data_IF_770556239881
#
_entry.id   IF_770556239881
#
_cell.length_a   1.000
_cell.length_b   1.000
_cell.length_c   1.000
_cell.angle_alpha   90.00
_cell.angle_beta   90.00
_cell.angle_gamma   90.00
#
_symmetry.space_group_name_H-M   'P 1'
#
loop_
_entity.id
_entity.type
_entity.pdbx_description
1 polymer ?
#
# COMPACT_ATOMS: atom_id res chain seq x y z
N UNK A 1 -11.07 3.44 1.53
CA UNK A 1 -11.38 3.58 2.58
C UNK A 1 -10.83 5.21 3.46
N UNK A 2 -11.02 5.53 3.82
CA UNK A 2 -10.85 6.90 4.44
C UNK A 2 -11.42 7.98 5.49
N UNK A 3 -10.94 7.84 6.77
CA UNK A 3 -12.03 8.46 7.49
C UNK A 3 -11.08 9.17 8.94
N UNK A 4 -11.43 9.61 9.70
CA UNK A 4 -11.20 9.96 11.05
C UNK A 4 -11.00 8.69 12.02
N UNK A 5 -9.73 8.61 12.30
CA UNK A 5 -9.12 7.82 13.56
C UNK A 5 -9.78 8.04 14.65
N UNK A 6 -10.62 6.39 15.02
CA UNK A 6 -11.27 6.45 16.35
C UNK A 6 -11.37 5.25 16.31
N UNK A 7 -12.61 4.58 17.51
CA UNK A 7 -13.21 3.50 17.35
C UNK A 7 -14.31 3.63 16.79
N UNK A 8 -15.07 2.55 16.36
CA UNK A 8 -16.39 2.48 15.72
C UNK A 8 -15.96 2.34 14.50
N UNK A 9 -17.37 1.45 13.80
CA UNK A 9 -17.14 0.67 12.24
C UNK A 9 -17.48 2.03 11.48
N UNK A 10 -17.69 3.50 11.10
CA UNK A 10 -17.35 4.30 10.65
C UNK A 10 -15.93 5.27 10.72
N UNK A 11 -15.04 4.66 11.22
CA UNK A 11 -14.02 5.18 11.38
C UNK A 11 -12.50 4.41 11.17
N UNK A 12 -11.46 5.10 10.61
CA UNK A 12 -10.34 4.25 11.00
C UNK A 12 -9.68 3.60 12.33
N UNK A 13 -9.14 2.27 12.17
CA UNK A 13 -9.13 1.81 13.17
C UNK A 13 -8.67 0.41 12.42
N UNK A 14 -7.73 -0.49 13.58
CA UNK A 14 -7.63 -1.73 13.41
C UNK A 14 -8.28 -3.19 12.85
N UNK A 15 -9.78 -2.74 13.22
CA UNK A 15 -10.48 -3.58 12.94
C UNK A 15 -11.70 -3.14 11.38
N UNK A 16 -11.53 -1.85 10.98
CA UNK A 16 -11.78 -1.34 9.66
C UNK A 16 -10.75 -1.26 8.85
N UNK A 17 -9.59 -1.07 9.22
CA UNK A 17 -8.27 -1.47 8.10
C UNK A 17 -8.28 -3.30 7.98
N UNK A 18 -8.56 -4.04 8.95
CA UNK A 18 -8.07 -5.39 9.11
C UNK A 18 -9.52 -6.10 8.35
N UNK A 19 -10.65 -5.51 8.36
CA UNK A 19 -11.80 -5.74 7.32
C UNK A 19 -11.64 -5.73 5.90
N UNK A 20 -10.98 -4.87 5.71
CA UNK A 20 -10.80 -4.14 4.11
C UNK A 20 -9.26 -4.85 3.54
N UNK A 21 -8.39 -5.46 4.68
CA UNK A 21 -7.36 -6.12 3.92
C UNK A 21 -7.57 -7.50 4.04
N UNK A 22 -8.52 -8.02 4.59
CA UNK A 22 -9.93 -9.44 4.81
C UNK A 22 -9.77 -9.56 3.31
N UNK A 23 -10.75 -8.87 3.01
CA UNK A 23 -11.80 -8.66 1.68
C UNK A 23 -11.00 -8.94 0.52
N UNK A 24 -9.90 -7.65 0.41
CA UNK A 24 -8.76 -7.86 -0.57
C UNK A 24 -8.14 -8.69 -0.72
N UNK A 25 -7.93 -9.57 0.56
CA UNK A 25 -6.93 -11.04 0.32
C UNK A 25 -7.94 -11.61 -0.24
N UNK A 26 -9.21 -11.89 0.35
CA UNK A 26 -10.25 -13.00 0.22
C UNK A 26 -10.41 -12.82 -1.98
N UNK A 27 -10.53 -11.51 -2.26
CA UNK A 27 -10.51 -10.92 -3.24
C UNK A 27 -9.19 -11.88 -4.24
N UNK A 28 -8.34 -11.12 -4.00
CA UNK A 28 -6.95 -11.84 -4.40
C UNK A 28 -6.88 -13.33 -4.64
N UNK A 29 -6.77 -14.16 -3.65
CA UNK A 29 -7.28 -15.54 -3.87
C UNK A 29 -8.22 -16.20 -5.13
N UNK A 30 -9.56 -14.90 -4.65
CA UNK A 30 -10.27 -15.49 -5.87
C UNK A 30 -9.61 -15.28 -7.47
N UNK A 31 -9.08 -14.11 -7.55
CA UNK A 31 -8.56 -13.93 -8.67
C UNK A 31 -7.46 -14.43 -9.18
N UNK A 32 -6.75 -14.81 -8.43
CA UNK A 32 -5.35 -15.25 -8.93
C UNK A 32 -5.02 -17.06 -8.26
N UNK A 33 -6.14 -17.61 -7.97
CA UNK A 33 -6.32 -19.13 -7.80
C UNK A 33 -5.52 -20.14 -8.45
N UNK A 34 -4.77 -20.27 -9.37
CA UNK A 34 -4.24 -20.58 -10.15
C UNK A 34 -2.49 -20.28 -10.40
N UNK A 35 -1.95 -18.93 -9.72
CA UNK A 35 -0.74 -18.56 -8.98
C UNK A 35 -0.40 -19.26 -7.84
N UNK A 36 0.72 -19.90 -8.23
CA UNK A 36 1.56 -20.67 -6.88
C UNK A 36 1.82 -19.77 -5.55
N UNK A 37 2.41 -18.22 -6.16
CA UNK A 37 2.12 -17.32 -4.98
C UNK A 37 2.08 -16.12 -5.34
N UNK A 38 0.69 -15.29 -4.54
CA UNK A 38 0.53 -14.14 -4.64
C UNK A 38 0.87 -13.38 -4.38
N UNK A 39 1.48 -11.91 -4.31
CA UNK A 39 2.25 -10.86 -3.70
C UNK A 39 1.52 -9.57 -3.83
N UNK A 40 1.77 -8.86 -3.04
CA UNK A 40 1.31 -7.43 -2.43
C UNK A 40 2.57 -6.60 -2.07
N UNK A 41 2.80 -5.19 -2.44
CA UNK A 41 4.03 -4.22 -1.93
C UNK A 41 2.21 -3.57 -0.75
N UNK A 42 3.13 -3.44 0.34
CA UNK A 42 2.24 -2.65 1.57
C UNK A 42 3.33 -1.22 1.26
N UNK A 43 2.54 0.40 1.45
CA UNK A 43 3.09 1.37 1.74
C UNK A 43 2.66 2.00 2.92
N UNK A 44 3.16 3.11 3.35
CA UNK A 44 3.02 4.22 3.96
C UNK A 44 3.32 5.34 4.38
N UNK A 45 2.77 6.43 4.99
CA UNK A 45 3.01 7.90 5.08
C UNK A 45 3.20 8.07 6.58
N UNK A 46 3.82 9.53 6.43
CA UNK A 46 4.04 10.07 7.88
C UNK A 46 3.05 10.06 8.80
N UNK A 47 1.50 9.91 8.64
CA UNK A 47 0.21 9.91 9.38
C UNK A 47 0.66 9.66 10.75
N UNK A 48 -0.33 9.93 11.71
CA UNK A 48 -0.18 9.05 13.13
C UNK A 48 -1.11 7.36 12.74
N UNK A 49 -1.06 6.58 13.42
CA UNK A 49 -0.65 5.10 13.13
C UNK A 49 -0.68 4.65 11.50
N UNK A 50 0.59 4.98 10.37
CA UNK A 50 0.37 4.51 9.44
C UNK A 50 1.03 3.38 9.58
N UNK A 51 1.87 3.61 10.04
CA UNK A 51 3.03 2.11 10.44
C UNK A 51 2.83 1.01 10.85
N UNK A 52 1.31 1.55 11.86
CA UNK A 52 0.41 0.40 12.42
C UNK A 52 -0.10 -0.36 11.34
N UNK A 53 -1.08 0.61 11.15
CA UNK A 53 -1.96 0.14 10.03
C UNK A 53 -1.52 -0.68 8.80
N UNK A 54 -0.02 -0.58 8.19
CA UNK A 54 0.90 -1.12 7.26
C UNK A 54 1.32 -2.34 7.94
N UNK A 55 1.95 -2.07 9.16
CA UNK A 55 2.38 -3.62 9.70
C UNK A 55 1.15 -4.85 9.94
N UNK A 56 -0.14 -4.11 10.60
CA UNK A 56 -1.77 -5.18 10.42
C UNK A 56 -2.30 -5.55 9.68
N UNK A 57 -2.05 -4.58 8.11
CA UNK A 57 -1.99 -5.05 6.65
C UNK A 57 -1.37 -6.22 6.18
N UNK A 58 -0.09 -6.00 6.53
CA UNK A 58 0.98 -7.45 5.99
C UNK A 58 1.03 -8.38 6.65
N UNK A 59 0.31 -8.18 8.34
CA UNK A 59 -0.02 -9.22 8.95
C UNK A 59 -0.81 -10.32 8.70
N UNK A 60 -2.22 -9.37 8.20
CA UNK A 60 -3.47 -10.02 7.39
C UNK A 60 -3.10 -10.79 6.23
N UNK A 61 -2.32 -9.97 5.31
CA UNK A 61 -2.11 -10.37 3.89
C UNK A 61 -1.39 -11.54 4.19
N UNK A 62 -0.57 -12.00 5.15
CA UNK A 62 0.60 -13.16 5.49
C UNK A 62 0.02 -14.48 5.82
N UNK A 63 -1.07 -13.48 7.07
CA UNK A 63 -2.27 -15.14 7.08
C UNK A 63 -3.11 -15.41 6.34
N UNK A 64 -3.03 -15.00 5.08
CA UNK A 64 -4.07 -15.93 3.71
C UNK A 64 -3.17 -15.99 2.85
N UNK A 65 -1.82 -16.36 3.21
CA UNK A 65 -0.81 -16.82 2.36
C UNK A 65 -0.56 -16.15 1.11
N UNK A 66 -0.64 -14.81 1.37
CA UNK A 66 -0.27 -13.76 0.02
C UNK A 66 1.25 -13.18 0.73
N UNK A 67 2.29 -13.65 -0.01
CA UNK A 67 3.29 -12.47 0.24
C UNK A 67 3.52 -11.11 0.54
N UNK A 68 4.57 -10.24 1.03
CA UNK A 68 4.41 -9.21 1.28
C UNK A 68 5.54 -8.44 1.56
N UNK A 69 5.69 -7.83 0.35
CA UNK A 69 7.24 -6.72 0.73
C UNK A 69 6.13 -5.41 1.23
N UNK A 70 6.90 -5.35 2.45
CA UNK A 70 6.96 -4.26 3.14
C UNK A 70 7.71 -3.16 3.53
N UNK A 71 7.39 -1.88 2.79
CA UNK A 71 8.21 -0.66 3.27
C UNK A 71 8.96 -1.12 4.70
N UNK A 72 10.08 -0.45 5.04
CA UNK A 72 10.66 -0.74 6.43
C UNK A 72 10.45 0.97 7.09
N UNK A 73 10.27 2.12 6.16
CA UNK A 73 9.88 3.37 6.51
C UNK A 73 8.92 3.89 5.40
N UNK A 74 7.90 5.23 5.84
CA UNK A 74 7.66 6.05 4.90
C UNK A 74 8.09 6.34 3.74
N UNK A 75 7.25 6.08 2.57
CA UNK A 75 7.66 6.14 1.34
C UNK A 75 6.77 7.05 0.17
N UNK A 76 6.89 7.36 -0.53
CA UNK A 76 6.04 8.26 -1.57
C UNK A 76 4.95 7.62 -2.16
N UNK A 77 3.72 7.47 -2.69
CA UNK A 77 2.70 6.64 -3.48
C UNK A 77 3.27 6.23 -4.75
N UNK A 78 4.04 7.28 -5.35
CA UNK A 78 4.52 6.62 -6.28
C UNK A 78 5.84 5.37 -6.81
N UNK A 79 6.03 5.63 -5.63
CA UNK A 79 7.20 4.25 -5.35
C UNK A 79 6.58 2.88 -5.14
N UNK A 80 5.45 3.34 -4.13
CA UNK A 80 4.51 2.17 -3.96
C UNK A 80 3.76 1.65 -5.56
N UNK A 81 3.10 2.68 -6.03
CA UNK A 81 3.11 2.14 -7.58
C UNK A 81 4.54 1.49 -8.41
N UNK A 82 5.49 1.74 -8.06
CA UNK A 82 6.49 1.60 -9.31
C UNK A 82 7.00 -0.27 -7.81
N UNK A 83 6.75 -0.35 -7.22
CA UNK A 83 7.15 -1.44 -6.40
C UNK A 83 6.33 -2.36 -6.60
N UNK A 84 5.31 -1.81 -7.31
CA UNK A 84 3.95 -3.67 -7.44
C UNK A 84 4.56 -3.89 -9.13
N UNK A 85 4.86 -2.80 -9.94
CA UNK A 85 5.29 -3.66 -11.03
C UNK A 85 6.70 -4.21 -11.14
N UNK A 86 7.29 -3.62 -9.86
CA UNK A 86 8.94 -4.47 -9.78
C UNK A 86 9.00 -5.41 -9.46
N UNK A 87 8.04 -5.97 -8.75
CA UNK A 87 8.33 -6.87 -8.23
C UNK A 87 7.41 -8.11 -8.53
N UNK A 88 6.51 -7.54 -10.28
CA UNK A 88 5.04 -8.27 -10.30
C UNK A 88 4.01 -8.76 -9.32
N UNK A 89 4.07 -8.00 -8.50
CA UNK A 89 2.88 -8.40 -7.62
C UNK A 89 1.57 -7.71 -8.40
N UNK A 90 0.70 -8.32 -7.38
CA UNK A 90 -1.16 -8.83 -8.13
C UNK A 90 -1.74 -7.27 -7.41
N UNK A 91 -1.22 -6.99 -6.35
CA UNK A 91 -2.07 -5.76 -5.65
C UNK A 91 -0.81 -4.92 -4.96
N UNK A 92 -1.57 -3.74 -4.33
CA UNK A 92 -0.53 -2.75 -3.15
C UNK A 92 -1.57 -2.54 -2.39
N UNK A 93 -0.60 -2.16 -1.48
CA UNK A 93 -2.10 -0.68 -0.43
C UNK A 93 -0.88 0.26 -0.26
N UNK A 94 -1.39 1.41 -0.17
CA UNK A 94 -0.50 2.55 0.55
C UNK A 94 -1.62 2.96 2.01
N UNK A 95 -1.20 3.09 2.68
CA UNK A 95 -2.01 3.56 4.12
C UNK A 95 -1.58 5.39 4.20
N UNK A 96 -2.49 6.13 3.84
CA UNK A 96 -2.30 7.11 3.84
C UNK A 96 -4.00 8.30 3.39
N UNK A 97 -4.35 9.30 3.84
CA UNK A 97 -4.91 9.80 3.64
C UNK A 97 -4.72 11.23 2.79
N UNK A 98 -3.55 11.26 2.03
CA UNK A 98 -3.53 12.62 1.06
C UNK A 98 -3.03 13.49 1.50
N UNK A 99 -3.84 14.74 1.62
CA UNK A 99 -3.89 16.11 2.24
C UNK A 99 -4.89 16.30 3.33
N UNK A 100 -5.34 15.22 3.62
CA UNK A 100 -6.57 15.43 5.16
C UNK A 100 -5.96 15.90 6.22
N UNK A 101 -6.72 16.46 6.93
CA UNK A 101 -6.33 16.77 8.37
C UNK A 101 -5.84 15.82 9.13
N UNK A 102 -4.85 15.86 9.83
CA UNK A 102 -3.73 15.32 10.71
C UNK A 102 -4.43 13.78 11.38
N UNK A 103 -5.95 13.96 11.93
CA UNK A 103 -6.80 13.19 12.53
C UNK A 103 -7.40 12.10 11.80
N UNK A 104 -7.30 12.09 10.16
CA UNK A 104 -7.83 11.17 8.92
C UNK A 104 -6.55 10.29 9.01
N UNK A 105 -6.87 9.20 8.31
CA UNK A 105 -5.83 8.17 7.79
C UNK A 105 -6.86 7.43 6.59
N UNK A 106 -6.28 6.82 5.88
CA UNK A 106 -6.88 6.24 4.86
C UNK A 106 -6.10 5.00 4.23
N UNK A 107 -7.03 4.03 3.68
CA UNK A 107 -6.10 2.70 2.49
C UNK A 107 -6.78 2.75 1.32
N UNK A 108 -5.37 2.72 0.71
CA UNK A 108 -5.97 2.51 -0.96
C UNK A 108 -5.15 1.68 -1.36
N UNK A 109 -5.71 0.94 -2.10
CA UNK A 109 -5.80 0.07 -2.78
C UNK A 109 -5.14 0.15 -4.52
N UNK A 110 -4.35 -0.71 -4.92
CA UNK A 110 -3.64 -0.70 -6.29
C UNK A 110 -3.69 -2.32 -7.14
N UNK A 111 -3.83 -2.03 -8.41
CA UNK A 111 -3.75 -3.40 -9.09
C UNK A 111 -2.46 -3.43 -9.25
N UNK A 112 -2.20 -5.08 -10.34
CA UNK A 112 -0.90 -5.41 -10.50
C UNK A 112 -0.30 -4.07 -11.88
N UNK A 113 -1.08 -3.41 -12.28
CA UNK A 113 -0.40 -2.21 -13.19
C UNK A 113 0.46 -1.20 -12.49
N UNK A 114 0.30 -1.27 -11.26
CA UNK A 114 0.41 -0.20 -10.47
C UNK A 114 -0.61 1.12 -9.94
N UNK A 115 -1.89 1.10 -11.03
CA UNK A 115 -2.56 2.42 -10.31
C UNK A 115 -3.79 1.39 -9.45
N UNK A 116 -4.02 2.73 -9.04
CA UNK A 116 -5.48 2.76 -8.42
C UNK A 116 -6.17 1.86 -8.39
N UNK A 117 -7.23 0.83 -7.62
CA UNK A 117 -8.26 -0.11 -8.53
C UNK A 117 -9.21 0.58 -8.80
N UNK A 118 -9.80 0.42 -10.16
CA UNK A 118 -11.01 0.65 -11.07
C UNK A 118 -11.94 -0.47 -10.90
N UNK A 119 -13.18 0.05 -11.46
CA UNK A 119 -14.08 -0.86 -11.97
C UNK A 119 -13.53 -2.14 -13.01
N UNK A 120 -13.82 -3.62 -12.81
CA UNK A 120 -14.84 -3.98 -11.70
C UNK A 120 -14.02 -4.32 -10.61
N UNK A 121 -13.03 -4.28 -10.23
CA UNK A 121 -12.71 -4.84 -9.20
C UNK A 121 -12.88 -3.83 -7.76
N UNK A 122 -12.46 -2.46 -7.67
CA UNK A 122 -13.39 -1.61 -6.55
C UNK A 122 -14.18 -2.28 -6.10
N UNK A 123 -15.50 -2.65 -7.15
CA UNK A 123 -16.44 -3.07 -6.25
C UNK A 123 -16.64 -4.32 -6.22
N UNK A 124 -15.54 -5.23 -6.63
CA UNK A 124 -15.94 -6.61 -6.23
C UNK A 124 -15.08 -6.91 -5.12
N UNK A 125 -13.81 -6.27 -4.67
CA UNK A 125 -13.44 -5.84 -3.11
C UNK A 125 -14.13 -5.38 -2.29
N UNK A 126 -14.85 -4.27 -2.87
CA UNK A 126 -16.06 -3.67 -1.59
C UNK A 126 -17.31 -4.89 -1.43
N UNK A 127 -17.73 -5.92 -2.17
CA UNK A 127 -18.50 -6.72 -1.75
C UNK A 127 -17.70 -8.09 -0.96
N UNK A 128 -16.82 -7.97 -0.97
CA UNK A 128 -15.70 -9.02 -0.21
C UNK A 128 -15.87 -8.28 0.83
N UNK A 129 -15.33 -7.24 1.46
CA UNK A 129 -15.20 -6.41 2.44
C UNK A 129 -16.25 -6.86 3.01
N UNK A 130 -17.65 -6.29 2.32
CA UNK A 130 -18.65 -6.21 3.11
C UNK A 130 -19.46 -7.88 3.84
N UNK A 131 -18.72 -8.35 3.59
CA UNK A 131 -18.78 -9.94 4.10
C UNK A 131 -17.74 -10.69 5.16
N UNK A 132 -16.98 -9.47 5.31
CA UNK A 132 -16.10 -9.81 6.34
C UNK A 132 -16.48 -9.37 7.83
N UNK A 133 -16.80 -10.52 8.77
CA UNK A 133 -16.97 -10.39 10.23
C UNK A 133 -15.81 -9.53 10.91
N UNK A 134 -15.60 -9.46 12.20
CA UNK A 134 -14.35 -8.92 12.79
C UNK A 134 -13.95 -10.67 13.30
N UNK A 135 -14.40 -11.49 13.37
CA UNK A 135 -14.24 -13.19 13.47
C UNK A 135 -13.10 -13.50 12.60
N UNK A 136 -13.39 -13.10 11.44
CA UNK A 136 -13.19 -13.44 9.93
C UNK A 136 -11.23 -12.92 9.46
N UNK A 137 -11.35 -11.88 10.47
CA UNK A 137 -9.94 -11.28 10.00
C UNK A 137 -8.63 -12.30 10.99
N UNK A 138 -7.89 -12.30 10.31
CA UNK A 138 -6.45 -13.13 10.86
C UNK A 138 -5.39 -12.19 10.92
N UNK A 139 -5.78 -12.22 11.84
CA UNK A 139 -4.36 -10.88 12.69
C UNK A 139 -3.82 -11.40 12.61
N UNK A 140 -2.96 -12.30 13.04
CA UNK A 140 -2.13 -13.69 13.36
C UNK A 140 -1.40 -14.10 11.93
N UNK A 141 0.06 -12.80 11.68
CA UNK A 141 0.70 -12.68 10.47
C UNK A 141 1.47 -14.01 10.58
N UNK A 142 1.89 -14.45 9.40
CA UNK A 142 2.98 -15.35 8.87
C UNK A 142 3.98 -14.51 8.44
N UNK A 143 5.63 -14.36 9.20
CA UNK A 143 6.94 -13.93 9.94
C UNK A 143 7.02 -14.33 8.03
N UNK A 144 7.35 -15.67 7.72
CA UNK A 144 8.09 -16.11 6.56
C UNK A 144 7.94 -15.57 5.14
N UNK A 145 6.40 -14.97 5.08
CA UNK A 145 5.68 -14.22 4.00
C UNK A 145 5.85 -12.78 3.85
N UNK A 146 6.34 -12.26 4.98
CA UNK A 146 7.13 -10.91 5.34
C UNK A 146 8.15 -10.61 4.57
N UNK A 147 8.50 -9.84 3.78
CA UNK A 147 10.13 -9.49 3.08
C UNK A 147 10.09 -7.65 3.74
N UNK A 148 10.78 -7.08 3.93
CA UNK A 148 10.81 -5.68 4.51
C UNK A 148 12.21 -5.47 3.49
N UNK A 149 11.58 -4.13 2.72
CA UNK A 149 12.29 -3.70 1.50
C UNK A 149 12.04 -2.16 1.39
N UNK A 150 13.26 -1.46 1.07
CA UNK A 150 13.74 -0.41 1.88
C UNK A 150 14.69 0.75 0.57
N UNK A 151 15.88 0.62 1.17
CA UNK A 151 17.10 1.33 0.33
C UNK A 151 17.28 1.09 -1.24
N UNK A 152 17.57 -0.57 -1.16
CA UNK A 152 17.48 -1.25 -2.26
C UNK A 152 16.58 -0.70 -3.47
N UNK A 153 15.38 -0.87 -3.36
CA UNK A 153 14.07 -0.06 -4.11
C UNK A 153 14.48 1.19 -4.04
N UNK A 154 14.09 1.83 -3.10
CA UNK A 154 14.72 3.49 -3.46
C UNK A 154 15.68 3.69 -4.60
N UNK A 155 16.96 2.90 -4.19
CA UNK A 155 18.14 3.30 -5.41
C UNK A 155 17.32 2.93 -7.13
N UNK A 156 16.98 1.66 -7.25
CA UNK A 156 16.29 1.59 -8.09
C UNK A 156 15.04 2.24 -9.09
N UNK A 157 14.03 2.98 -7.86
CA UNK A 157 13.15 4.03 -8.53
C UNK A 157 13.67 5.31 -8.56
N UNK A 158 14.99 5.65 -8.08
CA UNK A 158 15.59 7.18 -8.04
C UNK A 158 15.91 6.87 -9.49
N UNK A 159 17.09 6.20 -9.94
CA UNK A 159 17.61 5.38 -10.83
C UNK A 159 16.70 5.60 -12.22
N UNK A 160 15.25 5.36 -12.07
CA UNK A 160 14.73 5.04 -12.84
C UNK A 160 13.82 6.33 -13.61
N UNK A 161 13.59 7.47 -12.01
CA UNK A 161 13.40 8.44 -12.03
C UNK A 161 13.83 9.55 -12.66
N UNK A 162 15.31 9.61 -12.57
CA UNK A 162 16.55 10.00 -12.95
C UNK A 162 16.36 9.40 -15.11
N UNK A 163 16.49 8.59 -15.04
CA UNK A 163 16.33 8.12 -16.33
C UNK A 163 15.42 8.86 -17.45
N UNK A 164 14.02 9.36 -16.79
CA UNK A 164 13.05 9.99 -17.49
C UNK A 164 13.20 10.97 -17.69
N UNK A 165 14.28 12.07 -16.93
CA UNK A 165 14.66 13.40 -16.84
C UNK A 165 15.12 13.94 -18.22
N UNK A 166 13.96 14.68 -18.72
CA UNK A 166 14.28 15.36 -20.92
C UNK A 166 15.90 15.93 -20.70
N UNK A 167 16.37 16.99 -19.78
CA UNK A 167 17.17 17.53 -19.77
C UNK A 167 17.85 17.98 -18.08
N UNK A 168 18.62 17.21 -17.47
CA UNK A 168 19.30 17.20 -16.60
C UNK A 168 20.19 17.93 -16.37
N UNK A 169 21.09 18.59 -17.17
CA UNK A 169 21.71 19.79 -17.55
C UNK A 169 20.86 20.98 -16.92
N UNK A 170 19.88 20.79 -17.26
CA UNK A 170 19.15 22.27 -16.76
C UNK A 170 18.99 22.41 -15.66
N UNK A 171 19.26 21.78 -14.45
CA UNK A 171 19.00 22.11 -13.34
C UNK A 171 20.89 22.53 -12.33
N UNK A 172 21.86 21.90 -13.47
CA UNK A 172 23.07 22.73 -13.33
C UNK A 172 23.78 23.85 -13.85
N UNK A 173 22.67 24.61 -14.53
CA UNK A 173 22.84 25.92 -15.29
C UNK A 173 21.68 27.05 -14.40
N UNK A 174 21.08 26.18 -13.62
CA UNK A 174 20.02 27.32 -12.65
C UNK A 174 20.33 26.53 -10.78
N UNK A 175 21.79 27.11 -10.67
CA UNK A 175 22.73 27.06 -9.33
C UNK A 175 22.14 28.01 -8.35
N UNK A 176 21.41 28.79 -8.69
CA UNK A 176 21.25 30.23 -7.71
C UNK A 176 19.41 30.13 -7.36
N UNK A 177 18.84 29.22 -8.05
CA UNK A 177 17.34 29.12 -7.74
C UNK A 177 17.50 28.62 -6.54
N UNK A 178 16.70 29.11 -5.76
CA UNK A 178 16.78 29.07 -4.11
C UNK A 178 15.04 28.62 -4.27
N UNK A 179 14.63 27.03 -3.78
CA UNK A 179 13.64 26.73 -3.83
C UNK A 179 12.98 26.35 -1.96
N UNK A 180 12.04 26.24 -1.56
CA UNK A 180 11.12 26.15 -0.30
C UNK A 180 10.20 25.39 -0.49
N UNK A 181 11.00 23.95 -0.15
CA UNK A 181 10.15 22.34 -0.10
C UNK A 181 9.41 22.74 1.24
N UNK A 182 7.69 22.61 1.14
CA UNK A 182 7.35 22.23 2.73
C UNK A 182 6.58 21.29 2.41
#
# INVERSE_FOLDING_TARGET
LRGIMGAGTNRMNIYTVGAATQGLSNYLNKCFKDKEQISVVVGYDCRNNSDKFAQISADIFSANGIKVYLFDDLRPTPEVSFAIRHFGCQSGINITASHNPREYNGYKAYWDDGAQVLAPHDTAIIDEVNKVTVADIKFKGNKDLIQTIGADVDKIYLDMVHSISIDPEVIKRQKDLSIVYT
#
